data_IF_804407778325
#
_entry.id   IF_804407778325
#
_cell.length_a   1.000
_cell.length_b   1.000
_cell.length_c   1.000
_cell.angle_alpha   90.00
_cell.angle_beta   90.00
_cell.angle_gamma   90.00
#
_symmetry.space_group_name_H-M   'P 1'
#
loop_
_entity.id
_entity.type
_entity.pdbx_description
1 polymer ?
#
# COMPACT_ATOMS: atom_id res chain seq x y z
N UNK A 1 -26.28 4.88 -1.31
CA UNK A 1 -25.23 5.88 -0.86
C UNK A 1 -25.81 5.71 1.27
N UNK A 2 -24.45 5.28 1.11
CA UNK A 2 -23.90 5.65 2.91
C UNK A 2 -23.57 7.30 3.00
N UNK A 3 -23.56 7.69 4.17
CA UNK A 3 -23.17 8.83 4.75
C UNK A 3 -22.26 8.13 5.98
N UNK A 4 -21.30 9.32 6.19
CA UNK A 4 -20.22 8.78 7.14
C UNK A 4 -19.78 10.68 7.55
N UNK A 5 -19.17 11.07 9.06
CA UNK A 5 -18.58 12.37 9.32
C UNK A 5 -17.01 11.83 9.23
N UNK A 6 -16.07 12.63 8.58
CA UNK A 6 -14.29 12.68 8.67
C UNK A 6 -14.24 13.99 8.60
N UNK A 7 -14.09 14.53 10.01
CA UNK A 7 -13.31 15.58 10.06
C UNK A 7 -14.03 16.79 10.24
N UNK A 8 -15.17 16.59 10.92
CA UNK A 8 -16.37 17.72 11.21
C UNK A 8 -17.52 17.22 9.60
N UNK A 9 -16.91 17.01 8.56
CA UNK A 9 -18.09 16.87 7.17
C UNK A 9 -18.45 15.78 6.75
N UNK A 10 -19.69 15.64 6.65
CA UNK A 10 -20.55 14.79 6.01
C UNK A 10 -20.49 14.36 4.82
N UNK A 11 -19.65 13.31 4.59
CA UNK A 11 -19.34 12.61 3.31
C UNK A 11 -20.36 11.75 2.96
N UNK A 12 -20.78 11.58 1.45
CA UNK A 12 -21.71 10.96 0.92
C UNK A 12 -21.23 10.04 0.64
N UNK A 13 -21.54 8.40 0.48
CA UNK A 13 -20.33 7.61 -0.43
C UNK A 13 -21.08 6.80 -1.30
N UNK A 14 -20.79 5.87 -2.02
CA UNK A 14 -21.06 4.94 -3.07
C UNK A 14 -21.19 3.32 -2.27
N UNK A 15 -22.27 3.06 -1.69
CA UNK A 15 -22.33 1.57 -1.16
C UNK A 15 -21.55 0.47 -1.68
N UNK A 16 -22.01 0.65 -3.35
CA UNK A 16 -21.23 -0.94 -3.79
C UNK A 16 -19.96 -1.09 -3.87
N UNK A 17 -19.16 0.30 -3.50
CA UNK A 17 -17.41 -0.05 -3.38
C UNK A 17 -17.32 0.54 -2.18
N UNK A 18 -17.71 1.11 -0.87
CA UNK A 18 -17.54 1.40 0.02
C UNK A 18 -17.10 0.14 1.05
N UNK A 19 -16.41 -0.05 2.05
CA UNK A 19 -16.19 -1.11 3.08
C UNK A 19 -16.09 -2.41 2.31
N UNK A 20 -15.34 -2.11 1.25
CA UNK A 20 -15.23 -3.44 0.97
C UNK A 20 -13.67 -4.14 0.31
N UNK A 21 -13.17 -5.13 0.30
CA UNK A 21 -12.00 -5.91 0.10
C UNK A 21 -11.74 -6.01 -1.13
N UNK A 22 -10.81 -5.48 -2.01
CA UNK A 22 -10.69 -5.98 -3.00
C UNK A 22 -8.85 -6.15 -3.33
N UNK A 23 -8.54 -6.57 -2.54
CA UNK A 23 -6.72 -7.35 -1.83
C UNK A 23 -6.56 -8.07 -2.79
N UNK A 24 -5.36 -7.79 -4.26
CA UNK A 24 -5.03 -9.08 -5.00
C UNK A 24 -5.78 -8.73 -6.14
N UNK A 25 -6.86 -7.64 -6.23
CA UNK A 25 -8.25 -8.48 -7.47
C UNK A 25 -7.78 -6.77 -8.18
N UNK A 26 -8.64 -6.70 -9.24
CA UNK A 26 -8.50 -5.65 -9.93
C UNK A 26 -9.73 -5.30 -10.23
N UNK A 27 -10.40 -4.10 -9.75
CA UNK A 27 -11.46 -3.37 -9.42
C UNK A 27 -12.11 -3.31 -10.93
N UNK A 28 -12.93 -3.91 -11.45
CA UNK A 28 -13.73 -3.58 -13.23
C UNK A 28 -14.89 -2.72 -13.06
N UNK A 29 -15.05 -2.16 -11.65
CA UNK A 29 -16.61 -1.09 -11.38
C UNK A 29 -15.86 -0.23 -12.51
N UNK A 30 -17.63 0.83 -12.44
CA UNK A 30 -18.01 2.13 -12.79
C UNK A 30 -17.56 2.92 -11.93
N UNK A 31 -16.06 3.55 -11.34
CA UNK A 31 -15.82 4.30 -10.29
C UNK A 31 -15.69 5.55 -10.41
N UNK A 32 -15.53 5.84 -11.95
CA UNK A 32 -15.32 7.65 -11.89
C UNK A 32 -17.08 8.25 -11.68
N UNK A 33 -16.53 9.42 -10.79
CA UNK A 33 -17.06 10.46 -10.19
C UNK A 33 -17.71 9.56 -8.61
N UNK A 34 -17.52 8.48 -8.28
CA UNK A 34 -18.09 8.01 -7.02
C UNK A 34 -16.98 8.82 -5.73
N UNK A 35 -17.26 8.31 -4.75
CA UNK A 35 -17.13 8.83 -3.08
C UNK A 35 -16.94 7.18 -2.72
N UNK A 36 -15.54 6.74 -2.73
CA UNK A 36 -15.31 5.66 -2.31
C UNK A 36 -14.57 5.45 -0.83
N UNK A 37 -15.73 5.28 0.53
CA UNK A 37 -14.94 5.51 1.70
C UNK A 37 -14.42 3.87 1.99
N UNK A 38 -13.51 3.96 3.16
CA UNK A 38 -13.16 3.24 3.49
C UNK A 38 -12.95 1.83 3.04
N UNK A 39 -12.31 1.42 1.91
CA UNK A 39 -12.12 0.18 1.58
C UNK A 39 -10.86 0.11 0.88
N UNK A 40 -10.66 -1.27 0.78
CA UNK A 40 -9.29 -1.73 0.94
C UNK A 40 -9.15 -2.41 -0.57
N UNK A 41 -8.10 -1.63 -1.49
CA UNK A 41 -7.19 -2.05 -2.89
C UNK A 41 -6.22 -2.45 -3.07
N UNK A 42 -5.32 -3.06 -1.91
CA UNK A 42 -3.96 -3.03 -1.54
C UNK A 42 -3.55 -4.34 -2.35
N UNK A 43 -2.25 -3.91 -3.32
CA UNK A 43 -1.86 -5.26 -3.88
C UNK A 43 -0.06 -5.32 -3.43
N UNK A 44 0.63 -7.01 -4.12
CA UNK A 44 1.74 -6.98 -3.72
C UNK A 44 2.84 -6.29 -4.71
N UNK A 45 2.31 -6.07 -5.89
CA UNK A 45 3.47 -5.47 -6.98
C UNK A 45 3.29 -4.02 -6.74
N UNK A 46 4.30 -3.21 -6.57
CA UNK A 46 4.16 -1.70 -7.07
C UNK A 46 3.58 -0.88 -8.27
N UNK A 47 2.90 -0.26 -7.78
CA UNK A 47 2.43 0.27 -9.16
C UNK A 47 1.37 -0.63 -10.18
N UNK A 48 0.37 -1.63 -9.74
CA UNK A 48 -0.59 -2.14 -9.92
C UNK A 48 -1.51 -1.56 -10.54
N UNK A 49 -2.15 -1.91 -11.99
CA UNK A 49 -3.09 -1.09 -12.50
C UNK A 49 -4.46 -1.62 -12.36
N UNK A 50 -5.03 -1.59 -10.95
CA UNK A 50 -6.65 -1.97 -9.90
C UNK A 50 -7.52 -1.20 -10.89
N UNK A 51 -7.22 0.04 -11.28
CA UNK A 51 -8.27 0.54 -11.42
C UNK A 51 -8.01 0.94 -13.38
N UNK A 52 -9.50 1.11 -13.87
CA UNK A 52 -9.67 1.21 -15.05
C UNK A 52 -8.59 2.91 -15.72
N UNK A 53 -7.46 2.77 -16.75
CA UNK A 53 -6.88 3.94 -16.53
C UNK A 53 -7.64 5.14 -17.41
N UNK A 54 -8.76 4.85 -17.49
CA UNK A 54 -9.73 5.96 -18.13
C UNK A 54 -10.75 6.68 -17.12
N UNK A 55 -10.55 6.30 -15.97
CA UNK A 55 -11.23 6.10 -14.31
C UNK A 55 -10.45 7.62 -14.50
N UNK A 56 -11.55 8.84 -13.82
CA UNK A 56 -11.70 9.95 -13.65
C UNK A 56 -13.04 10.63 -12.59
N UNK A 57 -12.38 11.76 -11.62
CA UNK A 57 -13.70 12.23 -10.69
C UNK A 57 -13.86 11.42 -9.59
N UNK A 58 -13.42 10.08 -9.42
CA UNK A 58 -13.43 9.34 -8.35
C UNK A 58 -12.41 10.17 -7.16
N UNK A 59 -13.05 9.35 -5.69
CA UNK A 59 -12.69 10.32 -4.63
C UNK A 59 -12.54 8.91 -3.71
N UNK A 60 -11.12 8.42 -3.56
CA UNK A 60 -11.02 7.66 -2.34
C UNK A 60 -10.73 8.48 -0.97
N UNK A 61 -11.62 7.94 0.02
CA UNK A 61 -11.47 8.55 1.34
C UNK A 61 -11.23 7.35 2.15
N UNK A 62 -9.78 7.62 3.18
CA UNK A 62 -9.38 6.21 4.20
C UNK A 62 -9.80 5.19 3.58
N UNK A 63 -9.04 5.05 2.25
CA UNK A 63 -8.89 3.87 1.53
C UNK A 63 -7.60 3.14 1.77
N UNK A 64 -7.38 1.91 2.26
CA UNK A 64 -5.88 1.40 1.34
C UNK A 64 -5.67 1.14 0.28
N UNK A 65 -4.81 2.13 -0.27
CA UNK A 65 -4.26 1.83 -1.46
C UNK A 65 -2.94 1.58 -2.01
N UNK A 66 -2.04 1.16 -1.04
CA UNK A 66 -1.24 0.37 -1.04
C UNK A 66 -0.73 -0.52 -2.31
N UNK A 67 0.71 0.24 -2.87
CA UNK A 67 1.15 0.07 -4.40
C UNK A 67 -0.14 -0.42 -5.68
N UNK A 68 -1.09 0.17 -4.94
CA UNK A 68 -2.00 0.97 -6.54
C UNK A 68 -1.60 2.11 -7.18
N UNK A 69 -1.53 1.65 -8.57
CA UNK A 69 -1.43 2.81 -9.65
C UNK A 69 -2.57 3.95 -9.46
N UNK A 70 -2.90 5.28 -9.36
CA UNK A 70 -4.02 5.77 -9.60
C UNK A 70 -3.68 6.52 -10.52
N UNK A 71 -4.62 6.55 -11.53
CA UNK A 71 -5.14 7.66 -12.60
C UNK A 71 -4.70 8.75 -12.37
N UNK A 72 -4.75 10.06 -13.13
CA UNK A 72 -4.83 11.28 -13.09
C UNK A 72 -6.01 11.70 -13.01
N UNK A 73 -6.41 12.63 -12.77
CA UNK A 73 -7.48 13.05 -11.81
C UNK A 73 -8.41 12.53 -11.28
N UNK A 74 -8.27 11.53 -9.92
CA UNK A 74 -8.94 11.07 -9.11
C UNK A 74 -8.34 11.65 -8.20
N UNK A 75 -9.03 11.66 -6.65
CA UNK A 75 -8.52 12.45 -5.85
C UNK A 75 -8.20 11.30 -4.68
N UNK A 76 -7.32 11.52 -3.44
CA UNK A 76 -7.43 10.86 -2.44
C UNK A 76 -7.16 11.73 -1.09
N UNK A 77 -7.89 11.55 -0.09
CA UNK A 77 -7.77 12.01 0.62
C UNK A 77 -8.05 11.03 2.36
N UNK A 78 -6.84 11.65 3.16
CA UNK A 78 -6.51 10.11 4.01
C UNK A 78 -6.26 8.66 3.56
N UNK A 79 -6.41 7.72 4.90
CA UNK A 79 -5.84 6.12 4.21
C UNK A 79 -4.71 6.10 4.18
N UNK A 80 -4.07 4.86 3.02
CA UNK A 80 -2.88 4.52 2.97
C UNK A 80 -1.95 4.39 1.70
N UNK A 81 -1.47 4.83 0.97
CA UNK A 81 -1.05 4.91 -0.46
C UNK A 81 0.74 4.76 -0.78
N UNK A 82 1.55 3.64 0.29
CA UNK A 82 2.63 3.20 0.49
C UNK A 82 2.91 2.49 -0.79
N UNK A 83 4.01 3.16 -1.29
CA UNK A 83 4.46 1.69 -1.81
C UNK A 83 5.17 0.60 -1.41
N UNK A 84 5.22 -0.60 -1.49
CA UNK A 84 6.07 -1.82 -0.91
C UNK A 84 6.31 -3.21 -1.76
N UNK A 85 7.50 -3.85 -1.52
CA UNK A 85 7.91 -4.56 -1.92
C UNK A 85 8.70 -5.71 -1.58
N UNK A 86 8.54 -6.98 -1.44
CA UNK A 86 9.32 -7.88 -1.03
C UNK A 86 10.86 -7.77 -1.57
N UNK A 87 11.53 -7.52 -0.75
CA UNK A 87 13.13 -7.68 -1.27
C UNK A 87 13.86 -9.37 -0.77
N UNK A 88 15.11 -9.57 -1.39
CA UNK A 88 15.57 -10.50 -1.30
C UNK A 88 16.13 -11.11 -0.10
N UNK A 89 15.71 -10.26 1.03
CA UNK A 89 15.45 -10.90 2.58
C UNK A 89 14.37 -11.28 2.97
N UNK A 90 13.50 -11.55 1.67
CA UNK A 90 12.05 -12.27 2.01
C UNK A 90 11.28 -11.16 2.76
N UNK A 91 11.62 -9.69 3.05
CA UNK A 91 10.45 -8.97 4.28
C UNK A 91 10.09 -8.02 3.24
N UNK A 92 8.90 -7.23 3.63
CA UNK A 92 8.40 -6.04 2.78
C UNK A 92 9.30 -4.50 3.27
N UNK A 93 9.83 -4.14 2.47
CA UNK A 93 9.88 -2.91 2.13
C UNK A 93 9.71 -1.64 1.60
N UNK A 94 9.11 -0.83 2.35
CA UNK A 94 8.68 0.44 1.71
C UNK A 94 9.82 1.45 0.50
N UNK A 95 9.07 1.42 -0.57
CA UNK A 95 10.15 2.30 -1.62
C UNK A 95 9.81 3.49 -2.04
N UNK A 96 11.32 4.35 -2.37
CA UNK A 96 11.41 5.28 -2.74
C UNK A 96 10.81 5.72 -3.90
N UNK A 97 10.41 7.05 -4.63
CA UNK A 97 9.68 7.61 -6.22
C UNK A 97 10.76 6.79 -7.07
N UNK A 98 12.33 5.68 -6.73
CA UNK A 98 13.44 5.12 -7.74
C UNK A 98 13.15 3.64 -7.63
N UNK A 99 12.08 3.22 -6.85
CA UNK A 99 11.97 1.82 -6.52
C UNK A 99 12.83 1.35 -5.82
N UNK A 100 13.66 1.87 -4.74
CA UNK A 100 14.53 1.62 -3.87
C UNK A 100 13.86 1.47 -2.08
N UNK A 101 14.92 0.42 -2.02
CA UNK A 101 14.39 -0.11 -0.53
C UNK A 101 14.58 1.35 0.99
N UNK A 102 13.77 1.61 1.50
CA UNK A 102 14.13 2.68 2.23
C UNK A 102 14.14 2.48 3.54
N UNK A 103 12.63 1.77 3.88
CA UNK A 103 11.84 1.01 5.13
C UNK A 103 11.94 0.04 5.48
N UNK A 104 12.20 -0.57 6.21
CA UNK A 104 11.41 -2.20 6.66
C UNK A 104 9.97 -2.21 7.16
N UNK A 105 9.44 -2.36 6.64
CA UNK A 105 7.22 -2.57 7.33
C UNK A 105 7.97 -3.24 8.61
N UNK A 106 7.45 -3.38 9.60
CA UNK A 106 7.72 -3.69 10.98
C UNK A 106 9.00 -3.47 12.09
N UNK A 107 9.90 -2.69 11.45
CA UNK A 107 11.36 -1.88 11.87
C UNK A 107 11.34 -1.96 13.29
N UNK A 108 10.53 -2.19 14.20
CA UNK A 108 10.63 -2.27 15.65
C UNK A 108 10.56 -3.68 15.83
N UNK A 109 9.96 -4.29 14.70
CA UNK A 109 10.22 -5.73 15.29
C UNK A 109 11.28 -6.30 15.32
N UNK A 110 11.95 -5.80 13.53
CA UNK A 110 13.29 -6.48 13.52
C UNK A 110 14.21 -6.28 14.39
N UNK A 111 14.42 -4.76 14.44
CA UNK A 111 15.40 -4.29 15.96
C UNK A 111 15.64 -4.97 17.05
N UNK A 112 14.26 -5.28 17.36
CA UNK A 112 14.46 -6.00 18.53
C UNK A 112 14.85 -7.42 18.68
N UNK A 113 14.50 -7.78 17.66
CA UNK A 113 15.34 -9.05 17.23
C UNK A 113 16.89 -9.21 16.92
N UNK A 114 17.58 -8.29 17.02
CA UNK A 114 18.64 -8.04 16.62
C UNK A 114 19.12 -8.20 14.63
N UNK A 115 18.07 -7.63 14.15
CA UNK A 115 18.06 -8.03 12.61
C UNK A 115 18.63 -6.35 12.23
N UNK A 116 19.44 -6.01 11.28
CA UNK A 116 19.47 -5.13 10.61
C UNK A 116 18.02 -4.59 9.74
N UNK A 117 17.95 -3.53 9.85
CA UNK A 117 16.84 -2.36 9.40
C UNK A 117 17.41 -1.54 8.35
N UNK A 118 18.98 -1.62 7.85
CA UNK A 118 19.20 -0.37 6.98
C UNK A 118 19.12 -1.43 5.59
N UNK A 119 18.87 -0.35 4.72
CA UNK A 119 19.01 -1.19 3.18
C UNK A 119 19.68 -1.46 2.26
N UNK A 120 21.01 -1.29 3.04
CA UNK A 120 22.22 -1.41 2.60
C UNK A 120 22.54 -3.22 2.31
N UNK A 121 21.95 -3.45 3.80
CA UNK A 121 21.80 -5.06 4.23
C UNK A 121 21.05 -6.07 3.76
N UNK A 122 20.38 -5.65 2.75
CA UNK A 122 19.37 -6.51 1.83
C UNK A 122 20.86 -7.54 1.09
N UNK A 123 20.20 -8.51 0.88
CA UNK A 123 20.74 -9.56 0.60
C UNK A 123 21.25 -9.35 -1.25
N UNK A 124 22.49 -9.44 -1.92
CA UNK A 124 22.06 -9.23 -3.24
C UNK A 124 21.74 -10.90 -3.96
N UNK A 125 21.39 -11.60 -3.38
CA UNK A 125 20.91 -13.09 -3.68
C UNK A 125 19.76 -13.24 -2.41
N UNK A 126 19.02 -13.85 -4.02
CA UNK A 126 17.11 -13.87 -2.33
C UNK A 126 17.29 -15.11 -1.48
N UNK A 127 17.08 -15.05 -0.35
CA UNK A 127 17.71 -15.87 0.51
C UNK A 127 16.35 -16.78 0.93
N UNK A 128 16.79 -17.96 0.93
CA UNK A 128 15.81 -19.66 0.96
C UNK A 128 14.93 -19.21 2.18
N UNK A 129 15.16 -18.98 3.36
CA UNK A 129 14.83 -18.75 4.94
C UNK A 129 14.97 -17.21 5.42
N UNK A 130 13.86 -16.50 5.95
CA UNK A 130 14.36 -15.46 6.50
C UNK A 130 15.37 -15.86 8.20
N UNK A 131 15.75 -16.90 8.59
CA UNK A 131 16.50 -17.13 9.70
C UNK A 131 17.77 -17.02 8.93
N UNK A 132 18.19 -17.06 7.45
CA UNK A 132 19.38 -16.72 6.65
C UNK A 132 19.45 -15.09 6.51
N UNK A 133 18.91 -14.16 7.51
CA UNK A 133 18.90 -12.54 7.61
C UNK A 133 20.09 -12.79 8.20
N UNK A 134 21.02 -11.66 8.06
CA UNK A 134 22.26 -11.07 8.83
C UNK A 134 21.73 -10.25 10.04
N UNK A 135 21.95 -10.54 11.66
CA UNK A 135 21.98 -10.46 12.89
C UNK A 135 23.15 -9.19 12.66
N UNK A 136 22.34 -8.29 13.45
CA UNK A 136 23.62 -7.27 13.72
C UNK A 136 24.41 -7.62 14.44
N UNK A 137 25.66 -8.02 14.60
CA UNK A 137 26.65 -8.09 15.85
C UNK A 137 26.60 -7.09 16.60
N UNK A 138 26.29 -7.69 17.62
CA UNK A 138 26.42 -7.44 18.98
C UNK A 138 27.60 -6.51 19.29
N UNK A 139 27.52 -4.91 19.19
CA UNK A 139 28.50 -4.50 19.60
C UNK A 139 29.06 -4.68 20.96
#
# INVERSE_FOLDING_TARGET
>A
MGEVLVDGETIKYDDDYSFKDYTGRPCKGKLSGKIIYASCFSHEEPNSKVFPNNMTGATFVNCNLDNCFIPNGNNVIGGSQRKFKVQNDLRDWELDGSDKPTRVMGEKFYIQQGISVDPKDISTTKLKDIDEIKKVEAV
#
